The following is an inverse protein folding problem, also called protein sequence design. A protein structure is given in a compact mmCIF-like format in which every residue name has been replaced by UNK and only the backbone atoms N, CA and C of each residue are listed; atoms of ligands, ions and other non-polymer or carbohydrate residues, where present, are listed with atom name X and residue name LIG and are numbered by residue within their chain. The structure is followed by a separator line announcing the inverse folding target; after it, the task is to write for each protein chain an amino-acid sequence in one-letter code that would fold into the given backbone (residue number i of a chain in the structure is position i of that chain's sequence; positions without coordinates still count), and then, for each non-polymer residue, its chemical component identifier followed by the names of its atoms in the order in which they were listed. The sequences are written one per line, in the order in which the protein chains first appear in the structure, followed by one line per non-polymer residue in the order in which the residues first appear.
data_IF_785337531594
#
_entry.id   IF_785337531594
#
_cell.length_a   1.000
_cell.length_b   1.000
_cell.length_c   1.000
_cell.angle_alpha   90.00
_cell.angle_beta   90.00
_cell.angle_gamma   90.00
#
_symmetry.space_group_name_H-M   'P 1'
#
loop_
_entity.id
_entity.type
_entity.pdbx_description
1 polymer ?
#
# COMPACT_ATOMS: atom_id res chain seq x y z
N UNK A 1 -14.82 4.97 -7.59
CA UNK A 1 -14.63 5.67 -6.48
C UNK A 1 -14.36 4.61 -5.19
N UNK A 2 -13.06 5.14 -4.72
CA UNK A 2 -12.94 4.10 -3.47
C UNK A 2 -13.55 4.96 -2.04
N UNK A 3 -14.45 3.98 -0.99
CA UNK A 3 -14.26 4.86 0.52
C UNK A 3 -13.51 5.71 0.34
N UNK A 4 -12.25 5.88 0.53
CA UNK A 4 -11.22 6.76 0.91
C UNK A 4 -11.03 7.67 -0.03
N UNK A 5 -11.37 7.97 -1.41
CA UNK A 5 -11.25 8.68 -1.96
C UNK A 5 -12.02 10.53 -1.74
N UNK A 6 -13.12 10.24 -0.72
CA UNK A 6 -13.79 11.52 -0.26
C UNK A 6 -12.83 12.02 1.39
N UNK A 7 -12.34 11.28 1.68
CA UNK A 7 -11.65 11.68 3.21
C UNK A 7 -10.41 12.30 3.13
N UNK A 8 -10.47 12.96 3.63
CA UNK A 8 -8.97 13.91 3.84
C UNK A 8 -7.95 13.62 4.58
N UNK A 9 -6.51 13.44 4.60
CA UNK A 9 -5.73 12.95 5.36
C UNK A 9 -5.76 13.75 6.41
N UNK A 10 -6.09 14.83 7.08
CA UNK A 10 -6.59 15.46 8.04
C UNK A 10 -7.61 14.63 8.87
N UNK A 11 -9.30 14.38 8.13
CA UNK A 11 -10.27 13.36 8.73
C UNK A 11 -9.51 11.66 9.44
N UNK A 12 -8.92 11.43 8.24
CA UNK A 12 -8.33 9.63 8.47
C UNK A 12 -7.28 9.93 9.77
N UNK A 13 -6.56 11.49 10.36
CA UNK A 13 -5.90 11.00 11.39
C UNK A 13 -6.98 11.49 12.39
N UNK A 14 -7.70 12.28 12.41
CA UNK A 14 -8.64 12.26 13.20
C UNK A 14 -9.08 10.59 13.59
N UNK A 15 -9.81 10.22 12.83
CA UNK A 15 -10.25 8.80 12.71
C UNK A 15 -9.56 7.56 13.33
N UNK A 16 -7.94 7.76 12.91
CA UNK A 16 -7.15 6.87 13.53
C UNK A 16 -6.78 7.26 15.10
N UNK A 17 -6.78 8.48 15.79
CA UNK A 17 -6.99 8.61 17.07
C UNK A 17 -8.44 7.96 17.76
N UNK A 18 -9.36 8.58 17.13
CA UNK A 18 -10.72 7.85 17.78
C UNK A 18 -10.65 6.16 17.78
N UNK A 19 -10.01 5.33 16.81
CA UNK A 19 -9.91 3.91 17.13
C UNK A 19 -9.20 3.52 17.85
N UNK A 20 -7.96 4.38 17.91
CA UNK A 20 -6.72 4.24 19.15
C UNK A 20 -7.13 4.01 20.72
N UNK A 21 -7.80 5.04 20.69
CA UNK A 21 -8.63 5.65 22.21
C UNK A 21 -9.62 4.53 22.62
N UNK A 22 -10.25 3.87 21.58
CA UNK A 22 -11.28 3.21 21.65
C UNK A 22 -10.99 1.59 21.92
N UNK A 23 -10.19 1.20 20.85
CA UNK A 23 -9.32 -0.08 20.96
C UNK A 23 -8.49 -0.21 21.67
N UNK A 24 -8.00 1.11 22.73
CA UNK A 24 -7.01 0.81 24.05
C UNK A 24 -7.83 1.03 25.66
N UNK A 25 -8.63 1.70 25.66
CA UNK A 25 -10.12 1.79 26.98
C UNK A 25 -10.16 0.41 27.46
N UNK A 26 -9.73 0.98 28.93
CA UNK A 26 -9.62 -0.50 29.85
C UNK A 26 -8.44 -1.75 29.67
N UNK A 27 -7.78 -1.18 28.90
CA UNK A 27 -6.52 -2.35 28.45
C UNK A 27 -4.67 -1.85 29.78
N UNK A 28 -4.78 -2.52 29.94
CA UNK A 28 -3.03 -2.75 30.34
C UNK A 28 -2.42 -1.84 29.24
N UNK A 29 -0.93 -1.70 29.84
CA UNK A 29 -0.01 -1.31 28.78
C UNK A 29 0.30 -2.54 27.79
N UNK A 30 0.66 -3.84 28.26
CA UNK A 30 0.98 -5.10 28.01
C UNK A 30 0.22 -5.61 26.86
N UNK A 31 -0.98 -5.28 26.88
CA UNK A 31 -2.07 -5.43 25.87
C UNK A 31 -2.21 -4.47 25.32
N UNK A 32 -2.40 -3.02 25.35
CA UNK A 32 -1.75 -2.18 24.51
C UNK A 32 -0.52 -2.49 23.21
N UNK A 33 0.63 -3.08 23.86
CA UNK A 33 1.82 -3.05 23.50
C UNK A 33 1.79 -4.11 22.76
N UNK A 34 0.87 -5.45 22.44
CA UNK A 34 0.96 -6.75 21.73
C UNK A 34 -0.64 -6.00 20.64
N UNK A 35 -1.14 -5.45 21.35
CA UNK A 35 -2.31 -5.00 20.04
C UNK A 35 -1.49 -3.76 18.96
N UNK A 36 -0.57 -2.95 19.89
CA UNK A 36 -0.48 -1.92 18.60
C UNK A 36 0.86 -2.58 17.81
N UNK A 37 1.66 -3.53 18.40
CA UNK A 37 2.47 -4.40 17.71
C UNK A 37 1.78 -5.05 16.34
N UNK A 38 0.91 -5.76 16.56
CA UNK A 38 0.07 -6.61 16.17
C UNK A 38 -1.10 -5.49 14.51
N UNK A 39 -1.15 -4.49 14.66
CA UNK A 39 -1.78 -3.63 14.44
C UNK A 39 -0.50 -2.74 13.38
N UNK A 40 0.47 -2.51 13.42
CA UNK A 40 1.64 -2.07 12.82
C UNK A 40 2.40 -3.41 12.04
N UNK A 41 2.42 -4.35 12.19
CA UNK A 41 2.69 -5.53 11.67
C UNK A 41 1.81 -5.57 10.53
N UNK A 42 0.56 -5.41 10.47
CA UNK A 42 -0.32 -5.92 9.49
C UNK A 42 -0.26 -4.96 8.92
N UNK A 43 -0.37 -3.08 8.94
CA UNK A 43 -0.21 -1.73 7.77
C UNK A 43 1.04 -2.09 7.10
N UNK A 44 2.21 -2.73 8.32
CA UNK A 44 3.52 -3.00 6.99
C UNK A 44 3.19 -4.17 6.35
N UNK A 45 2.83 -4.85 6.02
CA UNK A 45 2.49 -6.13 5.26
C UNK A 45 1.19 -5.55 4.01
N UNK A 46 0.38 -4.80 4.31
CA UNK A 46 -0.25 -4.22 3.06
C UNK A 46 0.91 -3.12 2.64
N UNK A 47 1.26 -2.09 2.81
CA UNK A 47 1.65 -1.75 2.28
C UNK A 47 3.27 -2.17 1.46
N UNK A 48 3.67 -3.13 2.60
CA UNK A 48 5.02 -4.06 1.35
C UNK A 48 4.12 -4.91 0.17
N UNK A 49 2.88 -5.23 0.38
CA UNK A 49 2.06 -5.69 -0.78
C UNK A 49 1.73 -4.58 -1.98
N UNK A 50 1.40 -3.48 -1.22
CA UNK A 50 1.34 -2.69 -2.42
C UNK A 50 2.48 -2.14 -3.21
N UNK A 51 3.27 -2.17 -2.77
CA UNK A 51 4.52 -1.86 -3.51
C UNK A 51 5.15 -3.01 -4.10
N UNK A 52 5.15 -4.01 -4.27
CA UNK A 52 5.10 -5.49 -4.76
C UNK A 52 4.65 -5.41 -5.98
N UNK A 53 2.96 -4.99 -5.68
CA UNK A 53 2.37 -4.67 -6.88
C UNK A 53 2.62 -3.65 -7.74
N UNK A 54 2.83 -2.45 -7.48
CA UNK A 54 3.44 -1.22 -8.09
C UNK A 54 4.67 -2.28 -9.13
N UNK A 55 5.42 -2.77 -8.28
CA UNK A 55 6.83 -3.08 -8.92
C UNK A 55 6.26 -4.16 -9.93
N UNK A 56 5.86 -5.08 -9.63
CA UNK A 56 5.36 -6.29 -10.30
C UNK A 56 4.70 -5.30 -11.88
N UNK A 57 3.83 -4.39 -12.17
CA UNK A 57 3.41 -3.75 -12.86
C UNK A 57 4.18 -2.76 -13.85
N UNK A 58 5.42 -2.28 -13.27
CA UNK A 58 6.56 -1.38 -13.59
C UNK A 58 7.37 -2.69 -14.63
N UNK A 59 7.28 -4.01 -13.89
CA UNK A 59 8.61 -4.66 -14.44
C UNK A 59 7.52 -5.04 -15.83
N UNK A 60 6.29 -5.35 -16.30
CA UNK A 60 5.52 -5.64 -17.16
C UNK A 60 5.28 -4.49 -18.39
N UNK A 61 5.60 -3.19 -17.60
CA UNK A 61 5.60 -2.16 -18.49
C UNK A 61 6.87 -1.90 -19.22
N UNK A 62 7.76 -2.33 -18.60
CA UNK A 62 9.27 -2.60 -19.17
C UNK A 62 9.03 -3.92 -20.21
N UNK A 63 8.82 -4.12 -19.68
CA UNK A 63 8.70 -5.99 -20.59
C UNK A 63 8.14 -5.19 -21.76
N UNK A 64 6.65 -4.82 -22.04
CA UNK A 64 6.24 -4.41 -23.30
C UNK A 64 6.94 -3.13 -24.08
N UNK A 65 7.54 -2.13 -23.23
CA UNK A 65 8.64 -1.41 -24.05
C UNK A 65 9.50 -2.26 -24.56
N UNK A 66 10.33 -3.15 -23.83
CA UNK A 66 11.29 -3.73 -24.89
C UNK A 66 10.95 -4.46 -26.19
N UNK A 67 9.38 -5.26 -26.05
CA UNK A 67 8.90 -5.59 -27.04
C UNK A 67 8.68 -4.77 -27.90
N UNK A 68 8.31 -4.27 -27.91
CA UNK A 68 7.94 -2.53 -29.03
C UNK A 68 9.34 -2.42 -29.56
N UNK A 69 10.12 -2.02 -28.63
CA UNK A 69 11.59 -1.59 -29.14
C UNK A 69 12.16 -2.70 -30.61
N UNK A 70 12.42 -3.80 -29.76
CA UNK A 70 12.88 -5.44 -30.72
C UNK A 70 11.53 -5.06 -32.02
N UNK A 71 10.01 -4.87 -32.12
CA UNK A 71 9.99 -4.53 -33.49
C UNK A 71 10.31 -3.71 -34.22
N UNK A 72 10.12 -2.44 -33.64
CA UNK A 72 10.77 -1.51 -34.63
C UNK A 72 12.28 -1.72 -34.89
N UNK A 73 12.96 -2.22 -34.36
CA UNK A 73 14.39 -2.67 -34.56
C UNK A 73 14.09 -3.49 -36.02
N UNK A 74 13.18 -4.22 -35.90
CA UNK A 74 12.99 -5.35 -36.80
C UNK A 74 12.73 -4.77 -38.00
N UNK A 75 11.64 -3.79 -38.40
CA UNK A 75 11.05 -3.20 -39.28
C UNK A 75 12.20 -2.14 -40.17
N UNK A 76 13.26 -1.60 -39.04
CA UNK A 76 14.03 -0.50 -39.80
C UNK A 76 15.25 -1.73 -40.35
N UNK A 77 14.98 -2.90 -40.14
CA UNK A 77 15.99 -3.74 -40.78
C UNK A 77 15.62 -4.85 -42.37
N UNK A 78 14.34 -4.69 -42.58
CA UNK A 78 13.80 -4.92 -44.22
C UNK A 78 13.64 -4.07 -44.72
#
# INVERSE_FOLDING_TARGET
MSLFDSITPKDLSILANLIALALTEGKSSDENNVLGNFLTAVSSNILNIASQQENLKSSEEKKNQIKDLQNQIKDLKK
#
